data_IF_904047306124
#
_entry.id   IF_904047306124
#
_cell.length_a   1.000
_cell.length_b   1.000
_cell.length_c   1.000
_cell.angle_alpha   90.00
_cell.angle_beta   90.00
_cell.angle_gamma   90.00
#
_symmetry.space_group_name_H-M   'P 1'
#
loop_
_entity.id
_entity.type
_entity.pdbx_description
1 polymer ?
#
# COMPACT_ATOMS: atom_id res chain seq x y z
N UNK A 1 41.89 -13.90 43.17
CA UNK A 1 40.78 -14.50 42.62
C UNK A 1 39.87 -13.89 41.72
N UNK A 2 39.24 -12.90 41.91
CA UNK A 2 37.92 -12.13 41.67
C UNK A 2 38.65 -11.58 40.49
N UNK A 3 39.78 -11.04 40.18
CA UNK A 3 40.13 -10.06 39.49
C UNK A 3 40.21 -10.90 37.73
N UNK A 4 40.77 -12.40 38.05
CA UNK A 4 40.84 -13.33 37.15
C UNK A 4 39.37 -13.96 36.64
N UNK A 5 38.43 -14.15 37.21
CA UNK A 5 37.67 -14.25 36.79
C UNK A 5 36.56 -13.15 36.04
N UNK A 6 37.09 -11.66 36.71
CA UNK A 6 36.17 -10.68 35.79
C UNK A 6 36.94 -10.37 34.87
N UNK A 7 38.05 -10.83 34.08
CA UNK A 7 39.33 -10.25 33.50
C UNK A 7 38.72 -11.27 32.23
N UNK A 8 38.06 -12.51 32.70
CA UNK A 8 37.72 -13.61 31.62
C UNK A 8 36.14 -13.67 31.36
N UNK A 9 35.41 -13.10 32.41
CA UNK A 9 33.83 -12.68 31.63
C UNK A 9 34.17 -11.53 30.95
N UNK A 10 34.77 -10.23 30.69
CA UNK A 10 35.31 -8.84 30.10
C UNK A 10 35.67 -9.67 28.67
N UNK A 11 36.62 -10.64 28.68
CA UNK A 11 37.14 -10.74 27.54
C UNK A 11 35.97 -12.21 26.44
N UNK A 12 35.32 -12.89 27.50
CA UNK A 12 34.41 -13.38 26.62
C UNK A 12 33.21 -12.38 25.87
N UNK A 13 32.88 -11.27 27.28
CA UNK A 13 31.86 -10.26 26.32
C UNK A 13 32.50 -9.87 25.07
N UNK A 14 33.24 -9.70 25.13
CA UNK A 14 33.97 -8.79 24.47
C UNK A 14 34.55 -9.87 22.66
N UNK A 15 34.70 -10.70 23.07
CA UNK A 15 34.39 -11.85 21.86
C UNK A 15 33.64 -12.10 21.04
N UNK A 16 31.92 -11.85 21.94
CA UNK A 16 30.96 -12.20 21.46
C UNK A 16 30.18 -11.11 20.97
N UNK A 17 30.86 -10.15 21.37
CA UNK A 17 30.32 -8.88 20.67
C UNK A 17 30.91 -8.61 19.28
N UNK A 18 31.99 -8.79 19.41
CA UNK A 18 32.62 -8.73 18.10
C UNK A 18 32.41 -10.19 17.17
N UNK A 19 31.67 -11.15 17.49
CA UNK A 19 31.33 -11.93 16.26
C UNK A 19 30.10 -11.83 16.22
N UNK A 20 29.02 -11.21 16.86
CA UNK A 20 27.88 -10.56 16.57
C UNK A 20 28.01 -9.31 15.52
N UNK A 21 29.05 -8.49 15.61
CA UNK A 21 29.39 -7.30 14.87
C UNK A 21 29.57 -7.63 13.64
N UNK A 22 30.24 -8.64 13.24
CA UNK A 22 31.09 -9.08 12.35
C UNK A 22 29.81 -10.02 11.33
N UNK A 23 29.19 -10.84 12.27
CA UNK A 23 27.80 -11.59 11.36
C UNK A 23 26.81 -10.00 10.77
N UNK A 24 26.75 -9.19 11.60
CA UNK A 24 25.98 -8.13 11.27
C UNK A 24 26.04 -7.50 9.91
N UNK A 25 27.71 -6.86 9.99
CA UNK A 25 28.28 -6.57 8.67
C UNK A 25 28.28 -7.25 7.20
N UNK A 26 28.36 -9.09 7.45
CA UNK A 26 28.48 -9.77 7.02
C UNK A 26 26.62 -10.12 6.02
N UNK A 27 25.86 -9.54 6.68
CA UNK A 27 24.13 -10.16 6.41
C UNK A 27 23.93 -8.90 5.71
N UNK A 28 23.75 -7.46 5.79
CA UNK A 28 23.78 -6.45 5.29
C UNK A 28 24.06 -6.19 3.83
N UNK A 29 25.03 -6.65 3.36
CA UNK A 29 25.24 -6.74 1.69
C UNK A 29 24.41 -7.71 1.19
N UNK A 30 24.01 -8.97 2.13
CA UNK A 30 23.12 -9.94 1.62
C UNK A 30 21.77 -9.53 1.33
N UNK A 31 21.25 -9.07 2.59
CA UNK A 31 19.59 -8.24 2.13
C UNK A 31 19.24 -7.22 1.32
N UNK A 32 20.78 -6.42 1.21
CA UNK A 32 20.61 -5.38 0.14
C UNK A 32 20.57 -5.95 -1.34
N UNK A 33 21.57 -6.93 -1.97
CA UNK A 33 21.34 -7.91 -2.74
C UNK A 33 20.06 -8.35 -3.44
N UNK A 34 19.75 -9.18 -2.19
CA UNK A 34 18.42 -9.98 -2.27
C UNK A 34 16.61 -9.00 -2.42
N UNK A 35 17.38 -8.03 -1.66
CA UNK A 35 16.33 -6.48 -1.97
C UNK A 35 16.30 -6.12 -3.39
N UNK A 36 17.32 -5.75 -3.73
CA UNK A 36 17.75 -5.25 -5.29
C UNK A 36 17.29 -6.13 -6.48
N UNK A 37 17.47 -7.47 -6.16
CA UNK A 37 17.00 -8.31 -6.98
C UNK A 37 15.17 -8.48 -7.17
N UNK A 38 14.63 -9.10 -6.28
CA UNK A 38 13.02 -8.58 -5.75
C UNK A 38 12.30 -6.93 -6.46
N UNK A 39 13.24 -6.06 -5.96
CA UNK A 39 12.54 -4.83 -6.48
C UNK A 39 12.70 -4.60 -8.37
N UNK A 40 13.73 -5.63 -8.79
CA UNK A 40 13.65 -5.85 -10.26
C UNK A 40 12.37 -6.95 -10.40
N UNK A 41 12.56 -7.74 -10.25
CA UNK A 41 11.16 -8.54 -10.98
C UNK A 41 9.99 -7.84 -10.48
N UNK A 42 9.83 -6.94 -9.53
CA UNK A 42 8.44 -6.45 -9.11
C UNK A 42 8.28 -5.57 -10.47
N UNK A 43 9.61 -4.58 -10.80
CA UNK A 43 9.33 -3.34 -11.81
C UNK A 43 8.95 -4.55 -13.10
N UNK A 44 9.43 -5.85 -13.33
CA UNK A 44 8.72 -6.50 -14.22
C UNK A 44 7.25 -7.25 -14.09
N UNK A 45 6.65 -6.97 -13.76
CA UNK A 45 5.45 -7.52 -13.11
C UNK A 45 5.59 -8.72 -12.60
N UNK A 46 6.61 -9.48 -12.51
CA UNK A 46 7.00 -10.75 -11.52
C UNK A 46 6.73 -11.10 -10.37
N UNK A 47 5.84 -10.02 -8.95
CA UNK A 47 5.09 -10.49 -8.06
C UNK A 47 5.51 -11.19 -7.64
N UNK A 48 5.03 -12.69 -7.71
CA UNK A 48 5.58 -14.26 -7.27
C UNK A 48 7.00 -14.42 -6.39
N UNK A 49 8.25 -13.73 -7.98
CA UNK A 49 9.26 -14.13 -7.77
C UNK A 49 9.99 -13.24 -6.50
N UNK A 50 9.14 -11.69 -7.16
CA UNK A 50 9.78 -10.73 -6.16
C UNK A 50 9.61 -11.32 -4.65
N UNK A 51 8.50 -11.55 -4.34
CA UNK A 51 8.38 -11.99 -2.70
C UNK A 51 8.87 -13.05 -2.33
N UNK A 52 9.54 -13.98 -3.97
CA UNK A 52 10.81 -14.83 -3.24
C UNK A 52 12.00 -14.48 -2.88
N UNK A 53 12.38 -13.27 -3.58
CA UNK A 53 13.14 -12.69 -2.89
C UNK A 53 13.53 -11.89 -1.60
N UNK A 54 12.12 -11.62 -1.33
CA UNK A 54 12.17 -10.77 -0.18
C UNK A 54 11.72 -11.70 1.01
N UNK A 55 11.54 -12.71 0.80
CA UNK A 55 11.12 -13.76 1.53
C UNK A 55 13.04 -14.11 1.93
N UNK A 56 13.40 -14.38 1.17
CA UNK A 56 14.70 -15.25 1.23
C UNK A 56 15.71 -13.76 2.28
N UNK A 57 15.62 -12.36 1.67
CA UNK A 57 15.86 -11.19 2.58
C UNK A 57 15.36 -10.91 3.84
N UNK A 58 14.12 -11.76 4.41
CA UNK A 58 13.67 -11.88 5.70
C UNK A 58 14.14 -13.26 6.30
N UNK A 59 14.48 -13.94 6.10
CA UNK A 59 15.57 -15.35 6.35
C UNK A 59 16.85 -14.71 6.57
N UNK A 60 17.62 -13.85 6.52
CA UNK A 60 18.96 -13.20 6.72
C UNK A 60 18.25 -12.30 7.77
N UNK A 61 17.72 -11.52 7.61
CA UNK A 61 17.21 -10.46 8.59
C UNK A 61 15.61 -10.02 8.92
N UNK A 62 15.44 -10.95 10.07
CA UNK A 62 13.85 -10.98 9.99
C UNK A 62 13.15 -9.84 10.83
N UNK A 63 13.90 -8.73 11.08
CA UNK A 63 13.62 -7.51 11.87
C UNK A 63 14.13 -6.54 10.92
N UNK A 64 14.25 -6.44 9.48
CA UNK A 64 14.34 -5.52 8.61
C UNK A 64 12.85 -5.31 7.71
N UNK A 65 12.46 -3.36 8.54
CA UNK A 65 11.17 -3.17 8.41
C UNK A 65 10.87 -3.28 6.66
N UNK A 66 11.91 -2.75 6.45
CA UNK A 66 11.69 -2.51 4.65
C UNK A 66 11.41 -3.73 3.64
N UNK A 67 12.07 -4.85 4.17
CA UNK A 67 11.87 -6.23 3.73
C UNK A 67 10.58 -6.53 4.10
N UNK A 68 9.82 -6.55 5.62
CA UNK A 68 8.45 -6.74 5.86
C UNK A 68 7.41 -5.92 5.51
N UNK A 69 7.82 -4.61 4.63
CA UNK A 69 6.99 -3.87 3.51
C UNK A 69 7.10 -4.24 2.61
N UNK A 70 7.96 -4.58 1.54
CA UNK A 70 8.13 -4.90 0.58
C UNK A 70 6.94 -6.49 0.39
N UNK A 71 7.39 -7.47 1.65
CA UNK A 71 6.41 -8.81 1.57
C UNK A 71 5.10 -8.15 1.53
N UNK A 72 4.74 -7.34 2.49
CA UNK A 72 3.11 -6.85 2.36
C UNK A 72 2.85 -6.47 1.28
N UNK A 73 3.50 -5.69 0.75
CA UNK A 73 3.52 -4.89 -0.35
C UNK A 73 3.18 -6.32 -1.79
N UNK A 74 3.70 -7.35 -1.87
CA UNK A 74 4.12 -8.30 -3.05
C UNK A 74 2.21 -9.12 -2.13
N UNK A 75 2.18 -9.69 -1.28
CA UNK A 75 1.33 -9.85 -0.48
C UNK A 75 -0.51 -9.48 -1.13
N UNK A 76 -0.32 -7.89 -1.08
CA UNK A 76 -1.40 -7.15 -1.44
C UNK A 76 -1.68 -6.89 -2.73
N UNK A 77 -0.72 -7.02 -3.77
CA UNK A 77 -0.51 -6.71 -5.20
C UNK A 77 -1.28 -8.30 -5.52
N UNK A 78 -0.52 -9.60 -5.59
CA UNK A 78 -1.01 -10.89 -5.34
C UNK A 78 -2.54 -11.08 -4.79
N UNK A 79 -3.30 -10.71 -4.03
CA UNK A 79 -4.58 -10.89 -3.77
C UNK A 79 -5.75 -10.38 -5.76
N UNK A 80 -5.58 -9.31 -5.77
CA UNK A 80 -6.24 -8.54 -7.26
C UNK A 80 -6.47 -9.97 -8.30
N UNK A 81 -5.54 -10.52 -8.54
CA UNK A 81 -4.94 -11.70 -9.33
C UNK A 81 -4.82 -13.18 -8.97
N UNK A 82 -5.45 -13.03 -7.48
CA UNK A 82 -5.48 -14.82 -6.97
C UNK A 82 -7.08 -15.34 -7.31
N UNK A 83 -7.03 -16.42 -7.22
CA UNK A 83 -8.26 -16.93 -7.48
C UNK A 83 -8.27 -18.75 -6.92
N UNK A 84 -8.85 -19.04 -6.08
CA UNK A 84 -10.06 -18.77 -5.67
C UNK A 84 -10.02 -17.18 -4.82
N UNK A 85 -11.43 -17.13 -4.09
CA UNK A 85 -11.46 -15.74 -3.23
C UNK A 85 -10.81 -16.37 -2.41
N UNK A 86 -10.77 -17.33 -1.57
CA UNK A 86 -10.58 -17.81 -0.08
C UNK A 86 -9.01 -17.58 -0.33
N UNK A 87 -8.03 -18.29 -1.46
CA UNK A 87 -7.21 -18.20 -1.82
C UNK A 87 -6.44 -16.72 -1.34
N UNK A 88 -7.16 -15.51 -1.97
CA UNK A 88 -7.04 -14.49 -2.12
C UNK A 88 -7.15 -14.03 -0.65
N UNK A 89 -8.11 -13.69 -0.01
CA UNK A 89 -8.40 -13.24 1.72
C UNK A 89 -7.11 -14.45 2.26
N UNK A 90 -6.90 -15.17 2.28
CA UNK A 90 -5.56 -15.69 2.95
C UNK A 90 -4.02 -14.34 2.50
N UNK A 91 -4.22 -14.20 1.26
CA UNK A 91 -2.29 -13.17 0.68
C UNK A 91 -3.46 -12.28 2.18
N UNK A 92 -4.50 -11.62 1.41
CA UNK A 92 -4.93 -9.97 2.22
C UNK A 92 -4.33 -9.88 3.93
N UNK A 93 -4.62 -11.68 4.80
CA UNK A 93 -4.18 -11.84 5.83
C UNK A 93 -2.78 -11.72 5.90
N UNK A 94 -2.35 -12.37 5.15
CA UNK A 94 -0.51 -12.50 5.05
C UNK A 94 0.02 -11.37 4.80
N UNK A 95 -0.60 -10.13 3.67
CA UNK A 95 -0.50 -8.52 3.80
C UNK A 95 -0.51 -7.42 5.20
N UNK A 96 -1.29 -8.02 5.64
CA UNK A 96 -1.99 -7.30 7.25
C UNK A 96 -0.60 -7.72 8.40
N UNK A 97 -0.86 -8.78 8.50
CA UNK A 97 0.61 -9.82 9.23
C UNK A 97 1.72 -9.13 9.07
N UNK A 98 2.47 -8.84 7.91
CA UNK A 98 3.64 -8.49 7.68
C UNK A 98 3.26 -6.77 8.17
N UNK A 99 2.57 -5.94 7.73
CA UNK A 99 2.40 -4.76 7.77
C UNK A 99 2.29 -4.77 9.67
N UNK A 100 1.56 -5.46 10.01
CA UNK A 100 1.84 -5.17 11.72
C UNK A 100 3.10 -5.06 11.97
N UNK A 101 3.83 -6.79 11.83
CA UNK A 101 5.15 -6.50 12.29
C UNK A 101 6.22 -5.77 12.21
N UNK A 102 5.84 -4.78 10.69
CA UNK A 102 7.08 -4.06 10.40
C UNK A 102 6.31 -2.57 11.35
N UNK A 103 5.02 -2.28 11.65
CA UNK A 103 4.21 -1.32 12.81
C UNK A 103 5.09 -1.71 14.30
N UNK A 104 5.05 -2.90 14.94
CA UNK A 104 5.69 -3.56 15.98
C UNK A 104 7.45 -3.38 16.26
N UNK A 105 8.08 -2.88 14.61
CA UNK A 105 9.29 -3.29 14.98
C UNK A 105 9.38 -1.22 14.90
N UNK A 106 8.55 -0.30 14.26
CA UNK A 106 8.86 0.74 14.16
C UNK A 106 7.41 1.54 13.95
N UNK A 107 6.85 1.92 15.03
CA UNK A 107 5.39 2.38 14.93
C UNK A 107 5.27 4.35 14.08
N UNK A 108 6.65 4.67 14.00
CA UNK A 108 7.15 5.89 13.37
C UNK A 108 7.16 6.23 11.79
N UNK A 109 7.43 4.72 10.62
CA UNK A 109 7.32 4.47 9.72
C UNK A 109 5.79 4.81 9.35
N UNK A 110 6.11 5.89 8.28
CA UNK A 110 4.80 5.78 7.62
C UNK A 110 4.65 5.00 6.72
N UNK A 111 5.19 4.25 5.91
CA UNK A 111 4.74 3.11 5.01
C UNK A 111 4.30 1.99 5.98
N UNK A 112 4.37 1.92 6.93
CA UNK A 112 3.81 0.64 7.90
C UNK A 112 2.53 1.05 8.01
N UNK A 113 2.01 1.84 8.64
CA UNK A 113 0.72 2.72 8.69
C UNK A 113 -0.30 2.41 7.40
N UNK A 114 0.63 2.59 6.13
CA UNK A 114 -0.01 2.99 4.66
C UNK A 114 -0.40 1.60 4.75
N UNK A 115 0.62 0.63 4.87
CA UNK A 115 0.62 -0.79 4.16
C UNK A 115 -0.46 -1.65 4.89
N UNK A 116 -0.83 -0.79 6.19
CA UNK A 116 -1.78 -1.86 7.13
C UNK A 116 -3.00 -1.16 6.67
N UNK A 117 -3.62 0.52 6.23
CA UNK A 117 -4.57 0.71 5.77
C UNK A 117 -4.71 0.39 4.63
N UNK A 118 -4.11 -0.42 3.44
CA UNK A 118 -3.89 -1.10 2.29
C UNK A 118 -4.44 -2.51 2.63
N UNK A 119 -4.25 -3.17 3.94
CA UNK A 119 -3.93 -4.44 3.47
C UNK A 119 -5.78 -4.84 4.47
N UNK A 120 -5.95 -4.40 5.00
CA UNK A 120 -7.50 -3.71 5.81
C UNK A 120 -8.17 -3.24 4.16
N UNK A 121 -8.09 -2.43 3.70
CA UNK A 121 -8.73 -2.10 1.93
C UNK A 121 -8.83 -3.69 1.39
N UNK A 122 -8.30 -4.55 1.29
CA UNK A 122 -7.85 -5.33 0.56
C UNK A 122 -9.27 -6.68 1.20
N UNK A 123 -8.78 -6.79 2.61
CA UNK A 123 -10.03 -7.48 3.31
C UNK A 123 -11.21 -7.27 3.42
N UNK A 124 -11.62 -5.79 2.82
CA UNK A 124 -12.92 -5.43 3.07
C UNK A 124 -14.18 -5.98 2.13
N UNK A 125 -13.32 -6.83 0.83
CA UNK A 125 -14.22 -7.57 -0.07
C UNK A 125 -14.34 -8.92 0.70
N UNK A 126 -13.73 -9.58 1.34
CA UNK A 126 -13.75 -10.77 2.24
C UNK A 126 -14.80 -10.46 3.40
N UNK A 127 -15.35 -9.88 3.57
CA UNK A 127 -15.76 -9.61 4.91
C UNK A 127 -17.30 -8.97 5.00
N UNK A 128 -18.29 -9.19 6.04
CA UNK A 128 -19.85 -8.71 6.39
C UNK A 128 -19.81 -7.17 6.27
N UNK A 129 -20.74 -6.60 6.26
CA UNK A 129 -21.07 -4.97 6.29
C UNK A 129 -20.26 -4.65 7.99
N UNK A 130 -20.69 -5.38 8.88
CA UNK A 130 -20.51 -4.39 9.76
C UNK A 130 -18.73 -4.50 10.13
N UNK A 131 -18.23 -5.57 9.63
CA UNK A 131 -16.72 -5.54 10.10
C UNK A 131 -16.15 -4.69 8.77
N UNK A 132 -16.51 -4.50 7.57
CA UNK A 132 -16.62 -3.64 6.64
C UNK A 132 -16.64 -1.82 7.52
N UNK A 133 -17.07 -1.60 8.03
CA UNK A 133 -17.28 -0.19 8.28
C UNK A 133 -16.24 -0.59 9.84
N UNK A 134 -15.89 -1.51 10.99
CA UNK A 134 -15.06 -1.75 11.32
C UNK A 134 -13.43 -1.25 10.95
N UNK A 135 -13.36 -1.89 9.72
CA UNK A 135 -12.01 -1.63 8.59
C UNK A 135 -11.77 -0.52 8.32
N UNK A 136 -13.10 0.54 7.77
CA UNK A 136 -13.49 1.80 7.38
C UNK A 136 -12.76 3.03 8.28
N UNK A 137 -13.23 2.39 9.20
CA UNK A 137 -12.52 3.18 10.26
C UNK A 137 -10.89 3.36 10.66
N UNK A 138 -10.03 2.10 10.90
CA UNK A 138 -8.78 1.91 11.08
C UNK A 138 -8.45 2.09 9.80
N UNK A 139 -8.59 2.25 8.40
CA UNK A 139 -8.48 2.28 6.80
C UNK A 139 -7.72 4.29 7.20
N UNK A 140 -8.59 4.83 7.98
CA UNK A 140 -9.20 6.43 8.08
C UNK A 140 -7.76 6.66 9.00
N UNK A 141 -7.76 5.39 9.89
CA UNK A 141 -6.62 6.44 10.99
C UNK A 141 -5.36 6.29 10.62
N UNK A 142 -5.00 5.09 10.31
CA UNK A 142 -4.20 4.30 9.57
C UNK A 142 -3.48 5.12 8.05
N UNK A 143 -4.29 5.75 7.61
CA UNK A 143 -3.93 6.61 6.48
C UNK A 143 -3.38 8.18 6.40
N UNK A 144 -4.38 8.38 7.64
CA UNK A 144 -4.21 9.76 8.14
C UNK A 144 -2.91 9.67 9.18
N UNK A 145 -2.79 8.75 9.56
CA UNK A 145 -1.23 8.79 10.29
C UNK A 145 -0.13 8.66 9.53
N UNK A 146 0.38 7.67 8.55
CA UNK A 146 0.64 8.22 7.67
C UNK A 146 1.31 9.15 6.68
N UNK A 147 0.18 9.93 6.63
CA UNK A 147 -0.04 11.28 5.73
C UNK A 147 0.97 12.14 7.09
N UNK A 148 0.72 12.27 8.58
CA UNK A 148 1.24 12.81 9.60
C UNK A 148 2.67 13.08 9.61
N UNK A 149 2.73 11.43 9.47
CA UNK A 149 4.29 10.75 9.31
C UNK A 149 5.25 11.46 7.97
N UNK A 150 4.78 11.25 6.82
CA UNK A 150 5.03 11.60 5.66
C UNK A 150 3.82 12.40 4.42
N UNK A 151 3.86 13.79 5.08
CA UNK A 151 2.99 14.32 3.86
C UNK A 151 3.42 14.27 2.31
N UNK A 152 4.35 14.11 2.08
CA UNK A 152 4.94 13.68 0.95
C UNK A 152 4.56 12.15 0.06
N UNK A 153 4.26 11.59 0.61
CA UNK A 153 3.67 10.02 0.04
C UNK A 153 2.37 10.22 -0.62
N UNK A 154 2.55 10.98 -2.04
CA UNK A 154 1.43 10.52 -2.65
C UNK A 154 0.65 9.53 -2.85
N UNK A 155 0.87 8.16 -2.64
CA UNK A 155 0.58 7.13 -2.79
C UNK A 155 -1.05 6.86 -1.30
N UNK A 156 -1.10 7.44 -0.22
CA UNK A 156 -0.79 8.07 0.70
C UNK A 156 -2.24 8.69 1.06
N UNK A 157 -2.10 9.92 -0.13
CA UNK A 157 -3.15 10.85 -0.66
C UNK A 157 -4.38 10.50 -1.04
N UNK A 158 -3.77 9.16 -2.23
CA UNK A 158 -4.29 8.58 -2.90
C UNK A 158 -5.62 7.24 -2.33
N UNK A 159 -4.89 7.05 -1.05
CA UNK A 159 -5.87 5.93 -0.41
C UNK A 159 -6.84 6.33 0.15
N UNK A 160 -6.12 7.76 0.90
CA UNK A 160 -7.29 8.39 1.70
C UNK A 160 -8.35 9.28 0.66
N UNK A 161 -7.97 9.38 -0.57
CA UNK A 161 -9.05 9.61 -1.49
C UNK A 161 -9.91 9.05 -1.57
N UNK A 162 -9.57 7.91 -2.65
CA UNK A 162 -10.30 6.43 -2.50
C UNK A 162 -11.74 6.16 -1.27
N UNK A 163 -10.52 6.26 -0.32
CA UNK A 163 -11.32 5.98 1.01
C UNK A 163 -12.94 6.88 1.36
N UNK A 164 -12.52 8.26 1.44
CA UNK A 164 -13.71 9.69 1.19
C UNK A 164 -14.65 9.17 -0.18
N UNK A 165 -14.00 9.21 -1.10
CA UNK A 165 -15.32 8.26 -2.17
C UNK A 165 -15.82 7.53 -1.72
N UNK A 166 -15.50 5.76 -1.58
CA UNK A 166 -16.06 4.99 -1.28
C UNK A 166 -17.04 5.06 -0.10
N UNK A 167 -16.40 5.66 1.22
CA UNK A 167 -17.67 6.38 2.12
C UNK A 167 -18.63 7.28 1.94
N UNK A 168 -18.49 7.94 1.08
CA UNK A 168 -19.44 8.97 1.01
C UNK A 168 -20.45 8.14 -0.27
N UNK A 169 -19.95 7.62 -1.27
CA UNK A 169 -20.94 7.10 -1.77
C UNK A 169 -21.91 5.48 -1.53
N UNK A 170 -21.50 5.42 0.22
CA UNK A 170 -22.20 4.03 0.42
C UNK A 170 -23.73 4.09 0.23
N UNK A 171 -24.50 2.82 -0.47
CA UNK A 171 -25.19 2.26 -0.23
C UNK A 171 -26.30 3.33 0.97
N UNK A 172 -27.66 3.42 0.87
CA UNK A 172 -28.70 4.51 2.10
C UNK A 172 -28.67 3.34 2.95
N UNK A 173 -28.74 1.85 3.02
CA UNK A 173 -28.68 0.68 3.48
C UNK A 173 -27.55 0.40 4.83
N UNK A 174 -26.66 0.85 4.45
CA UNK A 174 -25.11 0.88 4.85
C UNK A 174 -25.24 2.12 5.95
N UNK A 175 -25.53 3.19 5.29
CA UNK A 175 -25.77 4.38 6.17
C UNK A 175 -26.65 4.42 7.45
N UNK A 176 -27.54 3.43 7.52
CA UNK A 176 -28.42 3.08 8.29
C UNK A 176 -28.31 2.52 9.18
N UNK A 177 -26.99 1.40 9.02
CA UNK A 177 -26.67 0.47 9.48
C UNK A 177 -25.85 0.96 10.45
N UNK A 178 -24.67 1.44 10.03
CA UNK A 178 -23.75 2.67 10.43
C UNK A 178 -24.37 3.56 11.66
N UNK A 179 -25.71 4.17 11.40
CA UNK A 179 -26.26 4.94 11.77
C UNK A 179 -26.53 4.32 13.62
N UNK A 180 -27.50 2.81 13.58
CA UNK A 180 -27.79 2.13 14.48
C UNK A 180 -26.86 1.53 15.31
N UNK A 181 -25.80 0.93 14.87
CA UNK A 181 -24.79 0.05 15.24
C UNK A 181 -23.36 1.24 15.81
N UNK A 182 -22.83 1.99 15.34
CA UNK A 182 -21.67 2.85 15.28
C UNK A 182 -22.10 4.46 15.68
N UNK A 183 -23.52 4.68 15.98
CA UNK A 183 -24.05 6.15 16.08
C UNK A 183 -23.50 6.88 14.65
N UNK A 184 -22.78 6.76 13.43
CA UNK A 184 -23.22 6.95 11.87
C UNK A 184 -21.83 6.42 11.59
N UNK A 185 -21.61 7.24 9.87
CA UNK A 185 -20.49 6.90 9.38
C UNK A 185 -19.56 7.78 9.98
N UNK A 186 -18.55 7.66 9.62
CA UNK A 186 -17.26 8.50 9.88
C UNK A 186 -17.63 9.84 8.08
N UNK A 187 -17.35 10.95 8.99
CA UNK A 187 -17.43 12.14 7.85
C UNK A 187 -16.41 12.06 6.58
N UNK A 188 -17.05 11.69 5.59
CA UNK A 188 -16.73 11.32 4.36
C UNK A 188 -17.31 12.46 3.18
N UNK A 189 -17.20 13.39 2.12
CA UNK A 189 -17.44 13.57 1.00
C UNK A 189 -16.28 13.53 -0.41
N UNK A 190 -17.28 13.81 -1.61
CA UNK A 190 -17.11 13.45 -2.68
C UNK A 190 -15.73 14.77 -2.98
N UNK A 191 -16.35 16.07 -2.37
CA UNK A 191 -15.52 17.00 -2.11
C UNK A 191 -13.64 16.30 -1.51
N UNK A 192 -13.83 16.32 -0.36
CA UNK A 192 -13.00 15.78 0.24
C UNK A 192 -11.61 14.98 -0.59
N UNK A 193 -12.35 13.88 -1.21
CA UNK A 193 -12.09 12.84 -1.90
C UNK A 193 -11.23 13.42 -3.31
N UNK A 194 -11.75 14.47 -3.53
CA UNK A 194 -11.37 15.66 -5.06
C UNK A 194 -9.98 15.84 -4.28
N UNK A 195 -9.81 16.67 -3.19
CA UNK A 195 -9.09 17.22 -2.46
C UNK A 195 -7.32 16.40 -2.43
N UNK A 196 -7.80 15.35 -2.09
CA UNK A 196 -7.01 14.41 -1.41
C UNK A 196 -6.16 13.97 -2.58
N UNK A 197 -7.19 13.34 -3.98
CA UNK A 197 -6.79 12.60 -5.11
C UNK A 197 -5.53 13.78 -6.07
N UNK A 198 -6.29 15.14 -5.96
CA UNK A 198 -5.66 15.96 -6.85
C UNK A 198 -4.40 16.42 -5.88
N UNK A 199 -4.12 16.03 -4.21
CA UNK A 199 -3.18 16.12 -3.68
C UNK A 199 -1.77 15.06 -4.39
N UNK A 200 -2.78 14.13 -4.89
CA UNK A 200 -1.62 12.79 -4.98
C UNK A 200 -1.51 12.97 -6.57
N UNK A 201 -2.27 13.74 -7.05
CA UNK A 201 -1.61 13.97 -8.89
C UNK A 201 -0.70 15.02 -8.40
N UNK A 202 -0.50 16.07 -7.82
CA UNK A 202 0.13 17.09 -7.52
C UNK A 202 2.10 16.66 -6.77
N UNK A 203 1.89 15.20 -6.39
CA UNK A 203 3.07 14.88 -5.33
C UNK A 203 3.74 13.75 -6.50
N UNK A 204 2.82 12.98 -7.60
CA UNK A 204 3.12 12.17 -8.83
C UNK A 204 2.59 12.10 -9.90
N UNK A 205 2.94 13.30 -10.65
CA UNK A 205 2.02 13.77 -11.98
C UNK A 205 2.39 12.99 -13.09
N UNK A 206 3.22 12.11 -12.76
CA UNK A 206 3.32 10.82 -13.98
C UNK A 206 2.27 9.76 -13.40
N UNK A 207 2.34 9.73 -12.47
CA UNK A 207 1.45 8.44 -12.49
C UNK A 207 0.23 8.40 -12.61
N UNK A 208 -0.06 7.93 -13.31
CA UNK A 208 -1.91 7.17 -14.35
C UNK A 208 -2.65 7.25 -13.71
N UNK A 209 -2.49 5.79 -12.97
CA UNK A 209 -3.62 5.56 -11.66
C UNK A 209 -4.45 6.86 -10.63
N UNK A 210 -3.19 7.75 -10.60
CA UNK A 210 -3.61 9.14 -9.85
C UNK A 210 -5.16 9.80 -10.72
N UNK A 211 -4.40 10.50 -11.81
CA UNK A 211 -5.14 10.66 -12.73
C UNK A 211 -6.62 10.06 -13.28
N UNK A 212 -6.38 8.83 -13.05
CA UNK A 212 -7.51 8.07 -13.53
C UNK A 212 -8.74 7.98 -12.53
N UNK A 213 -8.20 7.58 -10.99
CA UNK A 213 -9.22 7.67 -9.98
C UNK A 213 -9.52 9.15 -10.04
N UNK A 214 -8.89 10.02 -10.14
CA UNK A 214 -9.34 11.69 -10.20
C UNK A 214 -10.77 11.61 -11.11
N UNK A 215 -10.20 11.56 -12.28
CA UNK A 215 -11.55 11.51 -13.65
C UNK A 215 -12.34 10.67 -13.16
N UNK A 216 -12.38 9.45 -12.69
CA UNK A 216 -13.32 8.68 -12.03
C UNK A 216 -14.26 9.93 -11.48
N UNK A 217 -14.21 10.04 -10.57
CA UNK A 217 -14.68 10.72 -9.07
C UNK A 217 -15.01 11.64 -9.93
N UNK A 218 -14.82 13.22 -10.99
CA UNK A 218 -14.96 14.33 -11.42
C UNK A 218 -16.34 13.56 -12.36
N UNK A 219 -16.39 12.50 -12.91
CA UNK A 219 -17.03 11.80 -13.55
C UNK A 219 -18.27 11.55 -12.84
N UNK A 220 -18.39 10.99 -11.93
CA UNK A 220 -19.32 10.58 -10.85
C UNK A 220 -20.20 12.22 -9.91
N UNK A 221 -19.40 13.10 -10.27
CA UNK A 221 -19.86 14.06 -9.59
C UNK A 221 -20.63 15.04 -10.63
N UNK A 222 -20.86 15.04 -11.96
CA UNK A 222 -20.76 16.02 -13.02
C UNK A 222 -20.23 16.96 -13.08
N UNK A 223 -18.98 16.93 -12.85
CA UNK A 223 -17.94 17.81 -13.61
C UNK A 223 -16.99 17.06 -15.04
N UNK A 224 -17.88 17.24 -16.10
CA UNK A 224 -17.19 16.35 -17.20
C UNK A 224 -16.05 17.11 -17.56
N UNK A 225 -15.78 18.44 -17.20
CA UNK A 225 -14.53 19.11 -17.88
C UNK A 225 -13.50 18.94 -17.18
N UNK A 226 -13.64 18.68 -15.74
CA UNK A 226 -12.42 18.26 -14.79
C UNK A 226 -12.31 16.83 -15.33
N UNK A 227 -13.02 16.22 -15.22
CA UNK A 227 -12.75 14.43 -15.52
C UNK A 227 -11.71 14.72 -17.07
N UNK A 228 -12.33 15.13 -17.91
CA UNK A 228 -11.90 15.56 -18.99
C UNK A 228 -10.57 16.03 -19.29
N UNK A 229 -9.93 16.91 -18.61
CA UNK A 229 -8.56 17.37 -18.15
C UNK A 229 -7.57 16.25 -17.36
N UNK A 230 -8.31 15.14 -16.53
CA UNK A 230 -7.50 14.39 -16.27
C UNK A 230 -7.12 13.32 -17.33
N UNK A 231 -7.93 12.70 -17.98
CA UNK A 231 -8.36 11.80 -19.25
C UNK A 231 -7.07 11.90 -20.05
N UNK A 232 -7.14 13.74 -20.89
CA UNK A 232 -5.90 13.85 -21.39
C UNK A 232 -4.79 13.81 -20.97
N UNK A 233 -4.48 14.47 -19.47
CA UNK A 233 -3.27 14.02 -18.85
C UNK A 233 -2.86 12.33 -19.01
N UNK A 234 -3.73 11.44 -18.81
CA UNK A 234 -3.47 10.04 -18.71
C UNK A 234 -2.72 9.84 -20.33
N UNK A 235 -3.48 10.23 -21.23
CA UNK A 235 -3.09 9.70 -22.86
C UNK A 235 -1.58 10.74 -23.05
N UNK A 236 -1.23 11.58 -22.44
CA UNK A 236 0.07 12.21 -22.55
C UNK A 236 1.44 11.69 -21.89
N UNK A 237 0.97 11.15 -21.04
CA UNK A 237 1.82 10.60 -19.80
C UNK A 237 2.41 8.82 -20.86
N UNK A 238 3.90 8.48 -20.81
CA UNK A 238 4.14 7.20 -20.75
C UNK A 238 3.41 5.95 -20.10
N UNK A 239 3.32 5.24 -21.15
CA UNK A 239 2.55 4.02 -20.46
C UNK A 239 4.01 3.56 -19.14
N UNK A 240 4.11 2.49 -17.77
CA UNK A 240 5.13 1.88 -17.35
C UNK A 240 5.05 0.70 -17.34
N UNK A 241 3.64 0.50 -17.37
CA UNK A 241 3.20 -1.19 -17.18
C UNK A 241 1.75 -1.51 -17.80
N UNK A 242 0.85 -3.04 -17.84
CA UNK A 242 -0.26 -3.01 -18.69
C UNK A 242 -1.58 -2.65 -17.67
N UNK A 243 -1.01 -1.73 -16.66
CA UNK A 243 -2.47 -1.20 -16.01
C UNK A 243 -2.86 -0.02 -16.46
N UNK A 244 -1.33 0.98 -17.18
CA UNK A 244 -1.40 2.24 -17.27
C UNK A 244 -2.16 1.83 -18.66
N UNK A 245 -1.80 0.84 -19.48
CA UNK A 245 -2.67 0.87 -20.92
C UNK A 245 -3.92 0.59 -20.62
N UNK A 246 -4.40 -0.09 -19.79
CA UNK A 246 -5.91 -0.51 -19.14
C UNK A 246 -6.42 1.21 -18.89
N UNK A 247 -6.25 1.85 -18.44
CA UNK A 247 -5.81 3.65 -18.05
C UNK A 247 -6.51 4.10 -19.19
N UNK A 248 -5.42 4.02 -20.35
CA UNK A 248 -5.31 4.66 -21.31
C UNK A 248 -6.45 4.32 -21.84
N UNK A 249 -6.88 3.32 -21.73
CA UNK A 249 -8.16 2.63 -22.98
C UNK A 249 -9.80 3.39 -22.52
N UNK A 250 -9.20 3.40 -20.84
CA UNK A 250 -11.07 4.25 -19.86
C UNK A 250 -11.26 5.68 -20.49
N UNK A 251 -9.28 6.06 -20.61
CA UNK A 251 -9.39 7.53 -20.72
C UNK A 251 -9.67 7.93 -22.13
N UNK A 252 -9.68 7.13 -22.95
CA UNK A 252 -10.11 7.46 -24.66
C UNK A 252 -11.79 6.78 -24.53
N UNK A 253 -12.17 6.42 -24.15
CA UNK A 253 -13.36 5.92 -23.84
C UNK A 253 -14.54 7.04 -22.97
N UNK A 254 -13.95 7.64 -22.48
CA UNK A 254 -14.34 8.69 -21.18
C UNK A 254 -13.82 10.04 -21.80
N UNK A 255 -13.23 10.32 -22.81
CA UNK A 255 -13.75 11.24 -23.99
C UNK A 255 -14.24 10.81 -24.98
N UNK A 256 -14.86 9.83 -25.43
CA UNK A 256 -15.27 9.24 -26.49
C UNK A 256 -14.46 9.65 -27.66
N UNK A 257 -13.30 9.10 -27.64
CA UNK A 257 -12.64 8.65 -28.53
C UNK A 257 -12.97 7.43 -28.87
N UNK A 258 -12.15 7.10 -30.74
CA UNK A 258 -12.33 5.71 -30.63
C UNK A 258 -10.86 4.40 -29.78
N UNK A 259 -11.49 3.80 -29.34
CA UNK A 259 -10.69 2.57 -28.78
C UNK A 259 -10.13 1.81 -29.75
N UNK A 260 -9.15 2.15 -30.15
CA UNK A 260 -8.10 0.87 -31.30
C UNK A 260 -8.03 -0.34 -30.74
N UNK A 261 -8.72 -1.02 -32.12
CA UNK A 261 -8.34 -2.77 -31.72
C UNK A 261 -7.07 -3.05 -31.23
N UNK A 262 -6.67 -3.76 -29.68
CA UNK A 262 -5.86 -3.97 -29.36
C UNK A 262 -4.91 -4.95 -30.19
N UNK A 263 -4.03 -4.24 -31.00
CA UNK A 263 -2.90 -4.97 -32.03
C UNK A 263 -2.35 -6.47 -30.71
#
# INVERSE_FOLDING_TARGET
>A
MLARVLAMVLKTLLFVALLLGSRALAEEPKVTALVKQGDAEERQGHTRAALGSFRAAEEVDAKNVAVLLRISKAYSDLVDVTKPPEAAEQLAHKSLDYAQRALDLDPKVAKAHLSRAIAYGKLTDFVGNKTKLEYSKIIKEETAKSIELDPTDDFAWYVLGRWHAGVANVSGVLKVLAKVVYGGMPAASNEDAAKCLKKATELAPQRIMHHAELARLYKAMGKADLAAKEWQAILALPSTDSDDEKEKTAAREGLGLPVGAAR
#
